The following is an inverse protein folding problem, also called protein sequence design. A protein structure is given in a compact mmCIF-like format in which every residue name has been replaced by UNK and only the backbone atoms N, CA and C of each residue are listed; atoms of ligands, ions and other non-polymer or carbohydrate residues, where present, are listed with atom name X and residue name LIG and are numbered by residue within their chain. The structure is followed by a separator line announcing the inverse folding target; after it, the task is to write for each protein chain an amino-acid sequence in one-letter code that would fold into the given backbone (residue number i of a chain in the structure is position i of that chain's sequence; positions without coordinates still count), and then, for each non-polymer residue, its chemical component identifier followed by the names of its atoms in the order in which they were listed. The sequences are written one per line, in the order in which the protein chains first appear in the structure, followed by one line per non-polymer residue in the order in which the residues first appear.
data_IF_539339242700
#
_entry.id   IF_539339242700
#
_cell.length_a   1.000
_cell.length_b   1.000
_cell.length_c   1.000
_cell.angle_alpha   90.00
_cell.angle_beta   90.00
_cell.angle_gamma   90.00
#
_symmetry.space_group_name_H-M   'P 1'
#
loop_
_entity.id
_entity.type
_entity.pdbx_description
1 polymer ?
#
# COMPACT_ATOMS: atom_id res chain seq x y z
N UNK A 1 13.14 -18.15 3.51
CA UNK A 1 12.99 -17.26 4.49
C UNK A 1 13.25 -15.97 4.15
N UNK A 2 14.52 -16.04 3.21
CA UNK A 2 14.95 -14.44 2.78
C UNK A 2 14.11 -14.39 1.49
N UNK A 3 13.65 -14.54 0.87
CA UNK A 3 12.36 -13.98 -0.17
C UNK A 3 11.58 -13.75 0.29
N UNK A 4 11.43 -14.20 1.76
CA UNK A 4 9.66 -13.87 2.43
C UNK A 4 9.97 -12.67 3.32
N UNK A 5 11.29 -12.49 3.81
CA UNK A 5 12.00 -11.37 4.11
C UNK A 5 11.95 -10.37 3.16
N UNK A 6 12.74 -10.37 2.39
CA UNK A 6 12.70 -9.42 1.01
C UNK A 6 11.40 -8.91 0.44
N UNK A 7 10.15 -9.74 1.03
CA UNK A 7 9.17 -9.26 -0.01
C UNK A 7 8.05 -8.71 1.01
N UNK A 8 8.37 -9.13 2.74
CA UNK A 8 7.82 -8.39 3.32
C UNK A 8 8.14 -6.89 3.79
N UNK A 9 10.12 -6.99 3.44
CA UNK A 9 10.34 -5.27 3.79
C UNK A 9 10.24 -4.55 2.67
N UNK A 10 9.94 -5.05 1.31
CA UNK A 10 8.95 -4.45 0.36
C UNK A 10 7.57 -3.59 0.25
N UNK A 11 6.98 -4.41 1.16
CA UNK A 11 6.00 -3.90 1.40
C UNK A 11 5.83 -2.58 2.63
N UNK A 12 6.26 -3.38 3.12
CA UNK A 12 6.69 -2.04 4.20
C UNK A 12 7.28 -0.31 4.00
N UNK A 13 7.94 -0.29 2.75
CA UNK A 13 8.56 0.37 1.91
C UNK A 13 7.22 0.80 0.99
N UNK A 14 6.60 -0.19 0.48
CA UNK A 14 5.39 0.56 -0.48
C UNK A 14 4.64 1.01 0.41
N UNK A 15 4.17 0.17 1.59
CA UNK A 15 2.77 1.12 2.70
C UNK A 15 3.58 2.31 2.92
N UNK A 16 4.62 2.43 3.41
CA UNK A 16 5.19 3.77 3.52
C UNK A 16 5.39 5.23 2.19
N UNK A 17 5.63 4.59 1.00
CA UNK A 17 5.51 5.75 0.26
C UNK A 17 3.75 6.08 -0.10
N UNK A 18 2.86 4.72 0.02
CA UNK A 18 1.11 5.05 -0.11
C UNK A 18 0.42 6.13 0.72
N UNK A 19 1.45 5.97 1.80
CA UNK A 19 0.92 6.58 2.93
C UNK A 19 1.22 8.78 2.54
N UNK A 20 2.41 8.24 2.28
CA UNK A 20 2.80 9.81 1.85
C UNK A 20 2.48 10.14 0.56
N UNK A 21 2.10 9.27 -0.17
CA UNK A 21 1.19 9.73 -1.26
C UNK A 21 -0.26 9.96 -1.00
N UNK A 22 -0.74 9.44 -0.28
CA UNK A 22 -2.20 9.69 0.29
C UNK A 22 -2.53 10.96 1.29
N UNK A 23 -1.55 11.13 1.82
CA UNK A 23 -1.39 12.57 2.33
C UNK A 23 -1.22 13.58 1.27
N UNK A 24 -0.48 13.46 0.20
CA UNK A 24 -0.90 13.96 -0.79
C UNK A 24 -1.65 14.59 -1.33
N UNK A 25 -2.18 13.43 -1.83
CA UNK A 25 -3.79 13.80 -2.42
C UNK A 25 -4.79 14.35 -1.55
N UNK A 26 -4.57 14.09 -0.15
CA UNK A 26 -5.65 14.82 1.04
C UNK A 26 -5.47 16.54 0.61
N UNK A 27 -3.92 16.55 1.18
CA UNK A 27 -3.95 18.01 1.36
C UNK A 27 -4.13 19.06 -0.56
N UNK A 28 -3.96 18.05 -1.57
CA UNK A 28 -3.99 18.47 -2.76
C UNK A 28 -5.35 18.40 -3.24
N UNK A 29 -5.89 17.66 -3.15
CA UNK A 29 -7.07 17.34 -3.88
C UNK A 29 -8.22 19.34 -3.28
N UNK A 30 -9.11 19.24 -4.63
CA UNK A 30 -9.60 20.46 -4.55
C UNK A 30 -11.11 20.26 -5.48
N UNK A 31 -11.92 21.18 -5.75
CA UNK A 31 -12.94 21.28 -6.72
C UNK A 31 -14.35 21.03 -5.56
N UNK A 32 -15.28 20.50 -6.82
CA UNK A 32 -16.73 20.31 -6.22
C UNK A 32 -16.28 18.89 -5.25
N UNK A 33 -15.75 17.80 -5.41
CA UNK A 33 -15.20 16.44 -4.57
C UNK A 33 -14.61 16.20 -3.60
N UNK A 34 -13.83 18.30 -3.09
CA UNK A 34 -13.05 18.39 -1.99
C UNK A 34 -13.14 17.12 -0.87
N UNK A 35 -14.42 17.70 -0.08
CA UNK A 35 -15.03 17.41 0.92
C UNK A 35 -14.91 15.63 1.56
N UNK A 36 -15.75 14.52 0.08
CA UNK A 36 -15.58 13.31 -0.29
C UNK A 36 -13.91 12.75 -0.08
N UNK A 37 -13.69 13.36 -0.69
CA UNK A 37 -12.01 12.71 -1.57
C UNK A 37 -11.23 13.40 -0.04
N UNK A 38 -11.16 13.78 0.39
CA UNK A 38 -9.56 14.60 1.58
C UNK A 38 -10.43 13.65 2.39
N UNK A 39 -11.49 13.21 3.00
CA UNK A 39 -12.05 11.84 3.97
C UNK A 39 -11.29 10.97 3.72
N UNK A 40 -11.85 10.73 2.53
CA UNK A 40 -11.57 9.07 2.14
C UNK A 40 -9.99 8.95 2.01
N UNK A 41 -9.27 10.13 1.28
CA UNK A 41 -7.79 9.59 1.49
C UNK A 41 -7.35 9.73 2.83
N UNK A 42 -8.55 10.22 4.23
CA UNK A 42 -7.70 9.75 5.16
C UNK A 42 -7.68 8.94 5.84
N UNK A 43 -9.12 8.23 5.32
CA UNK A 43 -9.36 7.00 5.51
C UNK A 43 -8.26 5.58 5.16
N UNK A 44 -7.77 6.17 4.06
CA UNK A 44 -6.88 5.10 3.46
C UNK A 44 -5.32 5.58 4.07
N UNK A 45 -4.93 6.63 4.46
CA UNK A 45 -4.02 6.45 4.75
C UNK A 45 -3.61 6.28 6.46
N UNK A 46 -4.61 6.38 7.04
CA UNK A 46 -5.11 5.82 8.21
C UNK A 46 -5.40 3.79 8.17
N UNK A 47 -5.65 3.55 7.42
CA UNK A 47 -5.46 1.85 7.45
C UNK A 47 -4.77 1.27 6.93
N UNK A 48 -3.92 2.53 5.54
CA UNK A 48 -2.26 2.03 5.25
C UNK A 48 -1.31 1.91 6.28
N UNK A 49 -1.41 3.30 7.25
CA UNK A 49 -1.03 3.36 8.54
C UNK A 49 -0.97 2.04 9.13
N UNK A 50 -1.64 0.91 9.63
CA UNK A 50 -1.78 0.10 10.17
C UNK A 50 -1.43 -0.83 9.20
N UNK A 51 -1.77 -1.39 8.07
CA UNK A 51 -0.77 -2.58 7.29
C UNK A 51 0.90 -2.28 7.25
N UNK A 52 1.34 -0.69 7.14
CA UNK A 52 2.58 -0.63 7.43
C UNK A 52 3.27 -0.94 8.47
N UNK A 53 2.88 -1.09 9.71
CA UNK A 53 3.34 -1.45 10.73
C UNK A 53 3.03 -3.09 11.23
N UNK A 54 1.66 -3.45 10.55
CA UNK A 54 1.78 -4.46 10.47
C UNK A 54 2.67 -5.53 10.22
N UNK A 55 2.99 -5.53 8.85
CA UNK A 55 4.32 -5.75 7.89
C UNK A 55 5.26 -5.97 8.51
N UNK A 56 5.78 -4.96 9.13
CA UNK A 56 6.87 -4.84 10.12
C UNK A 56 7.23 -5.54 10.91
N UNK A 57 6.02 -5.02 11.79
CA UNK A 57 6.13 -6.75 13.13
C UNK A 57 5.85 -8.04 12.52
N UNK A 58 5.67 -8.37 11.46
CA UNK A 58 5.87 -9.57 11.21
C UNK A 58 6.80 -10.16 10.54
N UNK A 59 7.61 -9.44 9.94
CA UNK A 59 9.17 -9.36 9.57
C UNK A 59 10.02 -9.14 10.61
N UNK A 60 9.55 -8.29 11.99
CA UNK A 60 11.07 -8.54 13.28
C UNK A 60 10.63 -10.26 13.61
N UNK A 61 9.17 -10.56 13.76
CA UNK A 61 8.61 -11.74 14.19
C UNK A 61 9.15 -12.64 13.63
N UNK A 62 9.67 -13.26 12.14
CA UNK A 62 10.44 -13.72 11.79
C UNK A 62 11.58 -13.74 11.29
N UNK A 63 12.29 -12.66 12.48
CA UNK A 63 13.87 -12.94 12.68
C UNK A 63 14.60 -12.05 11.46
N UNK A 64 13.42 -11.18 10.56
CA UNK A 64 13.71 -10.04 9.70
C UNK A 64 14.61 -8.99 10.34
N UNK A 65 14.11 -8.10 9.41
CA UNK A 65 14.75 -6.61 9.92
C UNK A 65 14.00 -6.09 8.78
N UNK A 66 13.04 -4.87 9.23
CA UNK A 66 12.34 -3.65 7.88
C UNK A 66 13.15 -2.67 8.21
N UNK A 67 13.38 -2.36 6.88
CA UNK A 67 14.06 -0.85 6.41
C UNK A 67 13.50 0.09 7.05
N UNK A 68 13.93 1.28 7.44
CA UNK A 68 13.57 2.25 8.28
C UNK A 68 13.72 3.68 7.76
N UNK A 69 14.24 3.47 6.83
CA UNK A 69 14.35 5.05 6.39
C UNK A 69 14.45 5.19 5.02
N UNK A 70 13.34 6.79 4.72
CA UNK A 70 12.78 7.16 3.82
C UNK A 70 13.98 6.77 2.37
N UNK A 71 15.23 7.04 1.97
CA UNK A 71 16.10 6.68 1.13
C UNK A 71 16.03 5.27 0.29
N UNK A 72 16.06 3.86 1.88
CA UNK A 72 15.76 3.10 1.47
C UNK A 72 14.29 2.65 1.28
N UNK A 73 13.43 3.41 1.55
CA UNK A 73 12.27 2.81 1.23
C UNK A 73 12.25 3.11 -0.38
N UNK A 74 12.27 4.32 -0.86
CA UNK A 74 12.73 4.85 -2.35
C UNK A 74 13.33 3.74 -2.94
N UNK A 75 14.58 3.07 -2.13
CA UNK A 75 15.50 1.92 -2.71
C UNK A 75 14.78 0.88 -3.78
N UNK A 76 13.90 0.47 -2.28
CA UNK A 76 13.16 -1.47 -2.33
C UNK A 76 11.69 -1.09 -3.07
N UNK A 77 10.86 0.05 -2.65
CA UNK A 77 9.60 0.09 -2.76
C UNK A 77 9.12 0.20 -4.86
N UNK A 78 8.66 -0.42 -5.22
CA UNK A 78 7.66 -1.00 -6.75
C UNK A 78 6.87 0.34 -6.51
N UNK A 79 6.49 1.01 -5.74
CA UNK A 79 5.51 2.56 -5.44
C UNK A 79 6.67 3.11 -5.91
N UNK A 80 5.61 4.69 -6.26
CA UNK A 80 6.45 5.76 -6.60
C UNK A 80 5.60 7.05 -6.59
N UNK A 81 6.33 7.65 -5.41
CA UNK A 81 6.06 9.23 -5.21
C UNK A 81 5.09 9.95 -5.99
N UNK A 82 4.47 10.80 -6.10
CA UNK A 82 3.66 11.58 -6.36
C UNK A 82 4.98 12.56 -7.48
N UNK A 83 4.61 12.54 -8.58
CA UNK A 83 5.78 12.96 -9.80
C UNK A 83 4.91 14.48 -10.57
N UNK A 84 3.99 14.90 -9.78
CA UNK A 84 3.20 15.62 -10.69
C UNK A 84 2.69 16.43 -9.53
N UNK A 85 2.83 18.36 -9.72
CA UNK A 85 2.60 18.86 -8.31
C UNK A 85 0.96 19.10 -8.36
N UNK A 86 0.00 19.02 -9.71
CA UNK A 86 -1.28 19.27 -9.77
C UNK A 86 -1.69 18.45 -10.26
N UNK A 87 -2.41 17.45 -9.63
CA UNK A 87 -3.59 16.74 -10.57
C UNK A 87 -5.06 17.12 -10.25
N UNK A 88 -5.32 16.28 -11.09
CA UNK A 88 -7.32 16.66 -11.00
C UNK A 88 -7.83 15.62 -9.84
N UNK A 89 -8.60 15.65 -9.02
CA UNK A 89 -9.68 14.63 -8.65
C UNK A 89 -9.56 13.51 -9.13
N UNK A 90 -10.07 13.34 -10.25
CA UNK A 90 -10.14 12.24 -11.28
C UNK A 90 -8.71 11.64 -11.00
N UNK A 91 -7.50 11.88 -11.29
CA UNK A 91 -6.35 11.48 -12.19
C UNK A 91 -5.63 11.06 -10.18
N UNK A 92 -6.19 11.97 -8.90
CA UNK A 92 -5.57 11.27 -7.87
C UNK A 92 -6.30 9.62 -7.54
N UNK A 93 -7.61 9.57 -7.73
CA UNK A 93 -8.38 8.61 -7.28
C UNK A 93 -7.81 7.43 -8.50
N UNK A 94 -7.47 7.29 -9.64
CA UNK A 94 -7.13 6.68 -10.33
C UNK A 94 -5.63 6.48 -10.10
N UNK A 95 -4.82 6.93 -9.66
CA UNK A 95 -3.41 7.06 -9.15
C UNK A 95 -3.21 6.18 -7.67
N UNK A 96 -4.44 6.16 -6.65
CA UNK A 96 -4.56 5.55 -5.46
C UNK A 96 -5.04 4.18 -6.33
N UNK A 97 -5.86 3.90 -7.40
CA UNK A 97 -6.51 2.95 -7.60
C UNK A 97 -5.12 1.67 -8.73
N UNK A 98 -4.21 2.76 -8.70
CA UNK A 98 -3.01 1.74 -9.61
C UNK A 98 -2.35 1.12 -9.07
N UNK A 99 -1.77 2.16 -7.26
CA UNK A 99 -0.83 1.26 -6.53
C UNK A 99 -1.91 0.48 -5.37
N UNK A 100 -3.07 0.54 -5.02
CA UNK A 100 -3.70 -0.66 -4.78
C UNK A 100 -3.80 -1.87 -5.57
N UNK A 101 -3.85 -1.82 -7.01
CA UNK A 101 -3.51 -3.07 -7.74
C UNK A 101 -2.19 -3.55 -7.50
N UNK A 102 -1.50 -2.91 -8.24
CA UNK A 102 0.15 -2.98 -8.09
C UNK A 102 0.25 -3.69 -6.63
N UNK A 103 0.25 -3.67 -5.51
CA UNK A 103 0.17 -4.10 -3.97
C UNK A 103 -1.00 -5.24 -3.89
N UNK A 104 -2.15 -5.71 -4.57
CA UNK A 104 -2.71 -6.43 -4.78
C UNK A 104 -2.29 -7.68 -5.60
N UNK A 105 -2.01 -7.58 -6.71
CA UNK A 105 -0.97 -8.30 -7.73
C UNK A 105 0.03 -9.00 -6.75
N UNK A 106 1.28 -8.37 -5.85
CA UNK A 106 1.93 -8.21 -5.33
C UNK A 106 1.73 -9.46 -4.57
N UNK A 107 0.82 -8.92 -3.66
CA UNK A 107 0.56 -10.20 -1.93
C UNK A 107 0.06 -11.31 -2.57
N UNK A 108 -0.68 -11.48 -3.94
CA UNK A 108 -0.90 -12.52 -4.45
C UNK A 108 0.12 -13.55 -4.80
N UNK A 109 1.18 -12.51 -5.20
CA UNK A 109 2.26 -13.56 -4.85
C UNK A 109 2.98 -13.72 -4.27
N UNK A 110 3.19 -12.94 -3.21
CA UNK A 110 3.36 -13.17 -2.02
C UNK A 110 3.16 -14.34 -0.95
N UNK A 111 1.76 -14.29 -1.35
CA UNK A 111 1.21 -15.76 -0.54
C UNK A 111 1.90 -17.06 -1.15
N UNK A 112 2.33 -17.17 -2.44
CA UNK A 112 3.03 -18.47 -2.47
C UNK A 112 4.26 -18.74 -1.76
N UNK A 113 4.87 -17.14 -1.72
CA UNK A 113 6.56 -17.79 -1.23
C UNK A 113 5.94 -17.73 0.04
N UNK A 114 5.13 -17.08 1.29
CA UNK A 114 4.84 -17.50 2.49
C UNK A 114 4.74 -19.09 2.81
N UNK A 115 3.94 -19.42 1.52
CA UNK A 115 3.38 -21.10 1.86
C UNK A 115 4.47 -22.35 1.33
N UNK A 116 5.69 -21.39 0.59
CA UNK A 116 6.96 -22.54 0.24
C UNK A 116 7.92 -22.41 0.77
N UNK A 117 7.16 -21.79 2.18
CA UNK A 117 8.59 -21.90 3.67
C UNK A 117 7.53 -22.11 4.79
N UNK A 118 6.53 -22.75 4.25
CA UNK A 118 5.66 -23.06 5.24
C UNK A 118 5.35 -22.18 6.53
N UNK A 119 4.69 -20.84 5.92
CA UNK A 119 4.86 -19.45 7.21
C UNK A 119 3.09 -19.15 6.87
N UNK A 120 2.64 -20.28 7.06
CA UNK A 120 0.97 -19.84 7.18
C UNK A 120 0.51 -17.94 7.50
N UNK A 121 0.67 -17.93 8.27
CA UNK A 121 0.65 -16.24 9.41
C UNK A 121 0.90 -15.35 8.26
N UNK A 122 2.19 -15.40 7.47
CA UNK A 122 2.16 -14.45 6.58
C UNK A 122 1.53 -14.56 5.35
N UNK A 123 0.77 -15.75 4.96
CA UNK A 123 0.03 -16.20 4.17
C UNK A 123 -1.21 -15.21 4.00
N UNK A 124 -1.72 -15.28 5.36
CA UNK A 124 -3.17 -15.12 6.00
C UNK A 124 -2.71 -13.59 5.94
N UNK A 125 -1.91 -12.74 6.61
CA UNK A 125 -1.36 -11.63 6.65
C UNK A 125 -1.61 -10.91 5.00
N UNK A 126 -1.11 -11.47 3.89
CA UNK A 126 -1.52 -11.11 2.52
C UNK A 126 -2.88 -11.11 2.15
N UNK A 127 -2.94 -12.63 1.97
CA UNK A 127 -4.77 -13.03 1.85
C UNK A 127 -5.57 -11.88 2.57
N UNK A 128 -5.73 -11.61 3.64
CA UNK A 128 -6.62 -10.62 4.51
C UNK A 128 -6.76 -8.80 4.09
N UNK A 129 -5.35 -8.77 3.78
CA UNK A 129 -5.04 -7.53 2.78
C UNK A 129 -5.40 -6.94 1.35
N UNK A 130 -4.88 -8.18 0.76
CA UNK A 130 -5.51 -8.39 -0.70
C UNK A 130 -7.25 -8.09 -0.62
N UNK A 131 -7.74 -9.05 0.18
CA UNK A 131 -9.11 -8.90 0.29
C UNK A 131 -9.75 -7.52 0.55
N UNK A 132 -8.95 -6.77 1.46
CA UNK A 132 -10.04 -5.52 1.75
C UNK A 132 -9.22 -4.36 0.52
N UNK A 133 -7.71 -4.15 -0.05
CA UNK A 133 -7.88 -3.28 -1.27
C UNK A 133 -8.36 -3.51 -2.12
N UNK A 134 -8.60 -4.83 -2.50
CA UNK A 134 -9.78 -5.69 -3.59
C UNK A 134 -11.15 -5.01 -3.50
N UNK A 135 -11.72 -4.50 -2.28
CA UNK A 135 -13.04 -3.96 -1.78
C UNK A 135 -12.65 -2.21 -2.05
N UNK A 136 -11.64 -1.80 -1.60
CA UNK A 136 -11.51 -0.31 -1.94
C UNK A 136 -11.46 -0.04 -3.58
N UNK A 137 -10.35 -1.15 -4.17
CA UNK A 137 -9.93 -0.68 -5.98
C UNK A 137 -11.19 -1.23 -6.17
N UNK A 138 -12.53 -1.91 -6.10
CA UNK A 138 -13.76 -1.91 -7.03
C UNK A 138 -14.62 -0.64 -6.53
N UNK A 139 -14.90 0.37 -5.70
CA UNK A 139 -15.38 1.23 -5.30
C UNK A 139 -14.78 2.35 -5.70
N UNK A 140 -13.02 2.64 -6.11
CA UNK A 140 -12.71 3.41 -6.59
C UNK A 140 -12.58 3.53 -8.20
N UNK A 141 -12.71 2.17 -8.69
CA UNK A 141 -13.06 1.83 -9.95
C UNK A 141 -14.73 2.16 -10.78
N UNK A 142 -15.31 2.18 -9.64
CA UNK A 142 -17.19 2.39 -9.57
C UNK A 142 -17.04 3.91 -9.43
N UNK A 143 -16.01 4.72 -9.07
CA UNK A 143 -15.79 6.34 -8.52
C UNK A 143 -15.58 6.84 -10.48
N UNK A 144 -14.41 6.34 -11.02
CA UNK A 144 -14.29 6.46 -12.17
C UNK A 144 -15.02 7.13 -13.55
N UNK A 145 -16.11 5.57 -13.49
CA UNK A 145 -16.55 5.58 -14.42
C UNK A 145 -18.16 6.57 -14.72
#
# INVERSE_FOLDING_TARGET
MEKLHTFLDRQVANFSILFTKLHNHHWYVTGFEFFRLHELFEEYYDEVNEYYDEFAERLLTIGGKPTSTLKGYLEIATLKEVNKQELTSKEMVQDVLNDFETIIDELKSGVKIAQDVDDEQSADLFISTTAALEKHSWMLRFALK
#
